data_IF_432064401808
#
_entry.id   IF_432064401808
#
_cell.length_a   1.000
_cell.length_b   1.000
_cell.length_c   1.000
_cell.angle_alpha   90.00
_cell.angle_beta   90.00
_cell.angle_gamma   90.00
#
_symmetry.space_group_name_H-M   'P 1'
#
loop_
_entity.id
_entity.type
_entity.pdbx_description
1 polymer ?
#
# COMPACT_ATOMS: atom_id res chain seq x y z
N UNK A 1 -17.52 -23.01 -51.32
CA UNK A 1 -17.22 -24.02 -50.46
C UNK A 1 -16.12 -23.64 -49.35
N UNK A 2 -16.03 -23.06 -48.44
CA UNK A 2 -14.79 -22.56 -47.60
C UNK A 2 -15.41 -22.23 -46.01
N UNK A 3 -15.86 -23.45 -45.68
CA UNK A 3 -16.56 -23.62 -43.93
C UNK A 3 -15.99 -22.88 -42.58
N UNK A 4 -14.68 -21.38 -43.08
CA UNK A 4 -14.41 -21.03 -42.09
C UNK A 4 -14.96 -19.81 -41.08
N UNK A 5 -16.23 -19.92 -41.11
CA UNK A 5 -16.95 -19.15 -40.25
C UNK A 5 -16.86 -19.49 -39.15
N UNK A 6 -15.89 -19.88 -38.27
CA UNK A 6 -15.84 -18.38 -37.15
C UNK A 6 -17.17 -19.14 -35.42
N UNK A 7 -16.53 -20.32 -35.32
CA UNK A 7 -17.66 -20.90 -34.17
C UNK A 7 -16.71 -19.83 -33.13
N UNK A 8 -16.93 -19.06 -32.84
CA UNK A 8 -17.42 -18.64 -31.62
C UNK A 8 -17.62 -18.93 -30.66
N UNK A 9 -17.35 -20.13 -29.34
CA UNK A 9 -18.43 -20.51 -28.94
C UNK A 9 -18.65 -19.96 -27.61
N UNK A 10 -19.81 -18.97 -27.32
CA UNK A 10 -20.26 -18.67 -26.50
C UNK A 10 -19.89 -18.97 -25.00
N UNK A 11 -19.66 -19.85 -25.11
CA UNK A 11 -19.25 -20.74 -23.62
C UNK A 11 -17.99 -19.72 -23.24
N UNK A 12 -17.23 -19.37 -24.37
CA UNK A 12 -15.34 -18.80 -23.63
C UNK A 12 -15.73 -17.40 -23.29
N UNK A 13 -16.38 -16.62 -24.06
CA UNK A 13 -16.27 -15.24 -23.92
C UNK A 13 -17.08 -15.01 -22.62
N UNK A 14 -18.07 -15.28 -21.95
CA UNK A 14 -18.34 -15.14 -21.07
C UNK A 14 -17.71 -15.70 -19.47
N UNK A 15 -17.12 -16.53 -19.69
CA UNK A 15 -16.38 -17.37 -18.72
C UNK A 15 -15.05 -16.39 -18.56
N UNK A 16 -14.64 -15.90 -19.62
CA UNK A 16 -13.34 -15.01 -19.49
C UNK A 16 -13.79 -13.09 -18.87
N UNK A 17 -15.10 -13.10 -19.68
CA UNK A 17 -16.00 -11.68 -18.87
C UNK A 17 -15.74 -11.85 -17.36
N UNK A 18 -16.14 -12.80 -17.09
CA UNK A 18 -16.66 -13.08 -15.52
C UNK A 18 -15.77 -13.23 -14.63
N UNK A 19 -14.55 -13.70 -15.18
CA UNK A 19 -12.71 -13.71 -14.69
C UNK A 19 -12.27 -11.97 -14.87
N UNK A 20 -12.15 -11.66 -15.68
CA UNK A 20 -12.14 -10.54 -16.09
C UNK A 20 -12.91 -9.34 -14.99
N UNK A 21 -14.24 -9.35 -14.62
CA UNK A 21 -14.65 -8.73 -13.81
C UNK A 21 -14.27 -8.81 -12.19
N UNK A 22 -14.31 -10.07 -11.94
CA UNK A 22 -13.74 -11.09 -10.50
C UNK A 22 -12.44 -10.12 -10.18
N UNK A 23 -11.55 -9.94 -10.99
CA UNK A 23 -10.55 -9.72 -10.93
C UNK A 23 -10.44 -7.99 -10.80
N UNK A 24 -10.94 -7.16 -11.85
CA UNK A 24 -11.22 -6.21 -11.88
C UNK A 24 -11.79 -5.41 -10.56
N UNK A 25 -12.81 -5.96 -9.69
CA UNK A 25 -13.34 -6.20 -8.52
C UNK A 25 -12.29 -5.95 -7.16
N UNK A 26 -11.69 -7.54 -7.53
CA UNK A 26 -10.19 -7.93 -6.61
C UNK A 26 -9.24 -6.40 -6.25
N UNK A 27 -9.02 -6.03 -7.83
CA UNK A 27 -7.52 -4.69 -7.67
C UNK A 27 -8.31 -3.75 -7.17
N UNK A 28 -9.87 -3.43 -7.43
CA UNK A 28 -10.16 -2.06 -6.99
C UNK A 28 -10.24 -2.19 -5.51
N UNK A 29 -11.01 -3.40 -4.78
CA UNK A 29 -10.97 -3.54 -3.37
C UNK A 29 -9.43 -3.32 -2.85
N UNK A 30 -8.53 -3.87 -3.19
CA UNK A 30 -6.97 -3.50 -3.29
C UNK A 30 -6.84 -1.99 -3.07
N UNK A 31 -7.00 -1.31 -4.29
CA UNK A 31 -6.37 -0.23 -4.67
C UNK A 31 -7.71 0.73 -3.59
N UNK A 32 -8.63 0.51 -2.98
CA UNK A 32 -9.38 0.87 -1.97
C UNK A 32 -8.60 1.22 -0.47
N UNK A 33 -8.12 -0.24 -0.18
CA UNK A 33 -7.68 -0.47 1.24
C UNK A 33 -6.24 0.19 0.63
N UNK A 34 -5.46 -0.08 0.37
CA UNK A 34 -4.21 1.02 0.42
C UNK A 34 -4.59 2.48 0.33
N UNK A 35 -5.58 3.14 -0.67
CA UNK A 35 -6.32 4.25 -0.20
C UNK A 35 -6.71 4.81 1.01
N UNK A 36 -7.29 3.91 1.62
CA UNK A 36 -7.94 4.23 2.76
C UNK A 36 -6.18 4.11 4.09
N UNK A 37 -5.92 3.41 3.92
CA UNK A 37 -4.48 3.65 4.65
C UNK A 37 -3.78 4.68 4.39
N UNK A 38 -3.59 5.16 3.31
CA UNK A 38 -2.54 5.97 3.10
C UNK A 38 -2.94 7.29 3.22
N UNK A 39 -4.27 7.43 3.90
CA UNK A 39 -5.33 8.83 4.59
C UNK A 39 -5.31 8.36 5.59
N UNK A 40 -5.56 7.40 6.76
CA UNK A 40 -5.39 7.27 7.59
C UNK A 40 -3.98 7.88 8.07
N UNK A 41 -2.92 7.45 7.74
CA UNK A 41 -1.39 7.56 8.21
C UNK A 41 -1.36 9.11 7.89
N UNK A 42 -1.52 9.84 6.59
CA UNK A 42 -1.36 11.37 6.75
C UNK A 42 -1.77 12.10 7.57
N UNK A 43 -3.43 11.49 8.17
CA UNK A 43 -4.11 11.86 8.93
C UNK A 43 -3.11 11.69 10.68
N UNK A 44 -2.83 10.70 10.60
CA UNK A 44 -2.19 10.07 12.01
C UNK A 44 -0.62 10.97 12.27
N UNK A 45 -0.23 11.28 10.98
CA UNK A 45 1.29 12.17 10.55
C UNK A 45 1.11 13.95 10.98
N UNK A 46 -0.34 14.01 10.48
CA UNK A 46 -0.74 15.63 10.63
C UNK A 46 -0.79 15.94 12.36
N UNK A 47 -1.99 14.71 13.32
CA UNK A 47 -2.13 15.01 14.65
C UNK A 47 -1.10 14.49 15.65
N UNK A 48 -0.87 13.08 15.37
CA UNK A 48 -0.07 12.09 16.61
C UNK A 48 1.53 12.63 16.21
N UNK A 49 1.84 12.49 15.11
CA UNK A 49 3.38 12.04 15.41
C UNK A 49 3.92 13.12 15.64
N UNK A 50 3.89 14.51 15.46
CA UNK A 50 4.58 15.80 15.82
C UNK A 50 4.91 15.61 17.35
N UNK A 51 3.69 15.21 18.01
CA UNK A 51 3.45 15.01 19.56
C UNK A 51 4.31 13.79 20.33
N UNK A 52 4.17 12.73 19.77
CA UNK A 52 4.61 11.59 20.06
C UNK A 52 5.66 11.03 19.30
N UNK A 53 6.30 11.57 18.37
CA UNK A 53 7.63 10.87 17.43
C UNK A 53 8.79 12.08 17.55
N UNK A 54 8.39 13.34 17.80
CA UNK A 54 9.24 14.51 17.95
C UNK A 54 8.99 15.60 18.98
N UNK A 55 9.04 15.22 20.41
CA UNK A 55 8.58 15.81 21.45
C UNK A 55 9.97 16.62 21.83
N UNK A 56 11.29 16.93 21.24
CA UNK A 56 12.35 17.54 21.47
C UNK A 56 12.85 18.59 20.26
N UNK A 57 11.85 18.37 19.12
CA UNK A 57 12.11 19.76 18.25
C UNK A 57 11.17 20.58 18.13
N UNK A 58 11.31 21.63 17.47
CA UNK A 58 10.03 22.78 17.47
C UNK A 58 8.84 22.61 16.84
N UNK A 59 7.77 22.65 17.27
CA UNK A 59 6.24 22.47 16.86
C UNK A 59 6.52 22.69 15.50
N UNK A 60 6.87 23.35 14.76
CA UNK A 60 6.56 23.62 13.31
C UNK A 60 7.69 22.76 12.52
N UNK A 61 9.04 22.26 12.85
CA UNK A 61 9.87 21.55 12.49
C UNK A 61 9.38 20.34 12.97
N UNK A 62 8.78 19.52 13.80
CA UNK A 62 8.65 18.34 14.38
C UNK A 62 7.10 18.33 12.91
N UNK A 63 6.22 18.81 12.46
CA UNK A 63 5.58 18.71 11.90
C UNK A 63 5.81 18.67 10.63
N UNK A 64 6.36 19.56 9.92
CA UNK A 64 7.85 19.13 8.64
C UNK A 64 8.48 17.80 8.27
N UNK A 65 8.66 17.70 9.89
CA UNK A 65 9.52 16.32 9.57
C UNK A 65 8.21 14.78 9.81
N UNK A 66 7.27 15.09 10.14
CA UNK A 66 6.09 14.29 10.24
C UNK A 66 5.63 14.10 8.79
N UNK A 67 5.45 15.49 8.20
CA UNK A 67 4.90 15.40 6.43
C UNK A 67 6.31 14.71 5.83
N UNK A 68 7.77 14.96 5.72
CA UNK A 68 8.58 14.39 5.52
C UNK A 68 8.42 12.94 5.65
N UNK A 69 8.40 12.24 6.50
CA UNK A 69 8.14 10.72 6.53
C UNK A 69 6.89 10.21 5.92
N UNK A 70 6.03 11.10 5.54
CA UNK A 70 4.18 11.17 5.08
C UNK A 70 5.36 11.57 3.47
N UNK A 71 6.26 11.91 2.92
CA UNK A 71 6.57 12.12 1.83
C UNK A 71 7.44 10.91 1.06
N UNK A 72 8.17 10.82 2.00
CA UNK A 72 9.28 9.53 1.55
C UNK A 72 8.04 8.00 1.27
N UNK A 73 6.92 7.82 1.71
CA UNK A 73 6.18 6.69 1.11
C UNK A 73 5.71 7.16 -0.17
N UNK A 74 5.34 8.58 -0.70
CA UNK A 74 5.64 8.76 -1.92
C UNK A 74 6.68 8.62 -2.85
N UNK A 75 7.92 8.30 -2.75
CA UNK A 75 9.18 7.71 -3.41
C UNK A 75 9.35 6.23 -3.72
N UNK A 76 8.94 5.52 -2.58
CA UNK A 76 9.05 4.10 -2.55
C UNK A 76 7.65 3.63 -3.40
N UNK A 77 6.58 4.04 -3.60
CA UNK A 77 5.70 3.91 -4.19
C UNK A 77 6.11 3.44 -6.01
N UNK A 78 6.54 4.47 -6.38
CA UNK A 78 7.16 3.94 -7.73
C UNK A 78 8.24 2.63 -7.69
N UNK A 79 8.97 2.68 -6.99
CA UNK A 79 9.89 1.59 -6.30
C UNK A 79 9.59 0.13 -6.29
N UNK A 80 8.20 0.23 -5.08
CA UNK A 80 7.22 -1.03 -4.99
C UNK A 80 6.98 -1.36 -6.45
N UNK A 81 6.08 -0.34 -7.74
CA UNK A 81 5.32 -0.34 -8.48
C UNK A 81 6.43 -1.13 -9.45
N UNK A 82 7.35 -0.75 -9.86
CA UNK A 82 8.22 -1.53 -10.09
C UNK A 82 8.76 -2.78 -10.20
N UNK A 83 8.77 -3.53 -8.42
CA UNK A 83 9.32 -4.59 -8.12
C UNK A 83 8.21 -5.33 -7.97
N UNK A 84 6.95 -5.10 -7.85
CA UNK A 84 5.89 -5.89 -7.36
C UNK A 84 5.25 -5.56 -8.63
N UNK A 85 5.56 -4.98 -9.83
CA UNK A 85 4.88 -5.17 -11.66
C UNK A 85 5.49 -6.36 -12.19
N UNK A 86 6.95 -6.08 -11.87
CA UNK A 86 7.97 -7.16 -12.32
C UNK A 86 7.11 -8.72 -11.75
N UNK A 87 7.22 -8.94 -10.43
CA UNK A 87 7.29 -10.13 -10.00
C UNK A 87 5.47 -10.54 -10.49
N UNK A 88 4.62 -9.57 -10.50
CA UNK A 88 3.11 -9.79 -10.38
C UNK A 88 2.81 -10.38 -11.94
N UNK A 89 3.52 -9.72 -13.13
CA UNK A 89 3.68 -10.48 -13.99
C UNK A 89 4.41 -12.10 -14.44
N UNK A 90 5.56 -12.15 -13.44
CA UNK A 90 5.65 -13.56 -13.17
C UNK A 90 5.55 -14.86 -12.22
N UNK A 91 4.95 -14.22 -11.32
CA UNK A 91 4.22 -15.03 -10.15
C UNK A 91 2.52 -15.07 -10.26
N UNK A 92 2.03 -13.87 -10.96
CA UNK A 92 0.53 -13.82 -11.05
C UNK A 92 -0.17 -12.93 -10.43
N UNK A 93 -0.63 -11.98 -11.23
CA UNK A 93 -1.33 -10.64 -10.65
C UNK A 93 -2.07 -11.29 -9.43
N UNK A 94 -3.18 -12.06 -8.89
CA UNK A 94 -3.99 -12.64 -7.70
C UNK A 94 -2.82 -12.78 -6.48
N UNK A 95 -2.11 -13.35 -6.56
CA UNK A 95 -1.06 -13.86 -5.21
C UNK A 95 -0.49 -12.53 -4.71
N UNK A 96 0.39 -11.74 -5.74
CA UNK A 96 0.44 -10.60 -5.74
C UNK A 96 -0.55 -9.29 -5.13
N UNK A 97 -1.62 -9.26 -5.13
CA UNK A 97 -2.00 -7.96 -4.91
C UNK A 97 -2.58 -8.70 -3.33
N UNK A 98 -2.79 -10.53 -2.71
CA UNK A 98 -2.59 -10.66 -1.81
C UNK A 98 -1.43 -10.24 -0.81
N UNK A 99 -0.60 -10.59 -1.34
CA UNK A 99 0.88 -10.03 -0.70
C UNK A 99 1.18 -8.46 -0.17
N UNK A 100 0.64 -7.81 -1.01
CA UNK A 100 0.43 -6.62 -1.03
C UNK A 100 -0.06 -5.77 0.24
N UNK A 101 -1.30 -6.60 -0.23
CA UNK A 101 -2.55 -6.35 1.19
C UNK A 101 -1.86 -7.26 2.58
N UNK A 102 -1.55 -8.52 2.81
CA UNK A 102 -0.83 -8.52 3.89
C UNK A 102 0.18 -7.89 4.59
N UNK A 103 1.13 -6.92 3.76
CA UNK A 103 2.32 -7.00 3.96
C UNK A 103 2.02 -5.36 4.14
N UNK A 104 1.00 -4.77 4.13
CA UNK A 104 0.67 -2.94 4.60
C UNK A 104 -0.20 -3.38 5.87
N UNK A 105 -0.91 -4.47 6.15
CA UNK A 105 -2.15 -4.79 7.12
C UNK A 105 -0.98 -4.82 7.92
N UNK A 106 0.39 -5.49 8.29
CA UNK A 106 1.50 -6.10 9.31
C UNK A 106 1.85 -4.82 9.13
N UNK A 107 2.36 -4.28 8.33
CA UNK A 107 2.95 -3.05 8.58
C UNK A 107 1.91 -1.75 9.37
N UNK A 108 1.23 -1.88 9.21
CA UNK A 108 0.28 -0.64 9.94
C UNK A 108 -0.35 -1.51 11.48
N UNK A 109 -0.73 -2.21 11.48
CA UNK A 109 -1.04 -3.37 13.20
C UNK A 109 0.40 -2.74 13.43
N UNK A 110 1.55 -3.10 13.03
CA UNK A 110 3.16 -2.61 13.61
C UNK A 110 3.43 -1.70 14.37
N UNK A 111 3.19 -0.49 13.41
CA UNK A 111 2.64 1.44 13.50
C UNK A 111 2.07 1.27 14.88
N UNK A 112 0.57 0.43 14.97
CA UNK A 112 -0.25 0.75 16.17
C UNK A 112 0.52 0.15 17.60
N UNK A 113 1.33 -0.87 17.13
CA UNK A 113 2.15 -1.04 17.90
C UNK A 113 3.46 -0.40 18.40
N UNK A 114 3.95 0.72 18.11
CA UNK A 114 5.17 1.08 17.83
C UNK A 114 4.93 2.17 19.38
N UNK A 115 5.65 1.88 20.17
CA UNK A 115 6.24 2.63 21.80
C UNK A 115 6.83 3.57 21.49
N UNK A 116 6.34 4.82 22.15
CA UNK A 116 6.25 6.08 21.98
C UNK A 116 7.87 6.79 22.43
N UNK A 117 8.10 7.38 21.76
CA UNK A 117 9.23 8.33 22.17
C UNK A 117 9.79 8.40 23.75
N UNK A 118 9.14 8.69 24.55
CA UNK A 118 9.29 8.58 25.88
C UNK A 118 10.12 7.19 26.28
N UNK A 119 9.84 5.87 25.74
CA UNK A 119 10.12 4.76 26.32
C UNK A 119 11.32 4.21 25.03
N UNK A 120 11.35 4.99 23.55
CA UNK A 120 12.94 4.11 22.41
C UNK A 120 13.43 5.33 22.19
N UNK A 121 12.96 6.83 22.56
CA UNK A 121 13.90 7.87 22.05
C UNK A 121 13.96 7.73 20.52
N UNK A 122 14.54 8.28 19.85
CA UNK A 122 15.26 8.51 18.19
C UNK A 122 14.84 7.49 17.42
N UNK A 123 14.81 5.69 18.09
CA UNK A 123 14.30 4.72 17.20
C UNK A 123 13.12 4.96 17.05
N UNK A 124 12.28 5.48 17.27
CA UNK A 124 10.74 5.35 17.69
C UNK A 124 10.63 6.17 15.84
N UNK A 125 10.96 7.03 15.37
CA UNK A 125 10.61 7.64 14.28
C UNK A 125 11.16 7.33 12.84
N UNK A 126 12.47 6.32 13.49
CA UNK A 126 13.23 5.41 12.75
C UNK A 126 11.97 4.61 12.27
N UNK A 127 12.06 3.35 13.17
CA UNK A 127 11.52 2.08 13.27
C UNK A 127 9.92 2.93 12.20
N UNK A 128 9.14 3.73 12.81
CA UNK A 128 8.15 4.16 11.67
C UNK A 128 8.17 4.70 10.25
N UNK A 129 9.49 5.27 9.81
CA UNK A 129 9.71 5.51 8.60
C UNK A 129 9.81 4.12 7.92
N UNK A 130 10.96 2.55 8.48
CA UNK A 130 11.30 1.45 8.08
C UNK A 130 9.87 0.51 8.17
N UNK A 131 8.95 0.59 8.93
CA UNK A 131 7.98 -0.19 8.31
C UNK A 131 7.48 0.44 7.65
N UNK A 132 7.13 1.83 6.83
CA UNK A 132 6.17 2.32 6.02
C UNK A 132 7.20 2.30 4.57
N UNK A 133 8.24 2.61 4.47
CA UNK A 133 9.14 2.42 2.87
C UNK A 133 8.42 0.74 2.38
#
# INVERSE_FOLDING_TARGET
MDSTLISQRPGKEACSLNRARRAAWGSFAGAVVDWYDFLLYGITAALVFNREFFPQISPAMGTLAAFATFGVGFLFRPLGGIIFGHFGDRLGRKRMLMLTVWMRGIATACIGLLPSSNQIGWWAPVLLVLLRA
#
